data_IF_650235638642
#
_entry.id   IF_650235638642
#
_cell.length_a   1.000
_cell.length_b   1.000
_cell.length_c   1.000
_cell.angle_alpha   90.00
_cell.angle_beta   90.00
_cell.angle_gamma   90.00
#
_symmetry.space_group_name_H-M   'P 1'
#
loop_
_entity.id
_entity.type
_entity.pdbx_description
1 polymer ?
#
# COMPACT_ATOMS: atom_id res chain seq x y z
N UNK A 1 -2.29 31.00 21.08
CA UNK A 1 -0.89 30.73 20.29
C UNK A 1 -1.81 29.71 20.13
N UNK A 2 -1.09 28.52 18.66
CA UNK A 2 -1.16 27.47 18.59
C UNK A 2 -0.18 26.49 19.34
N UNK A 3 -0.82 25.89 20.00
CA UNK A 3 0.43 24.86 20.59
C UNK A 3 1.17 24.01 19.84
N UNK A 4 2.26 24.25 19.66
CA UNK A 4 3.84 23.72 19.57
C UNK A 4 3.89 22.60 19.52
N UNK A 5 3.80 21.66 18.36
CA UNK A 5 3.62 20.41 17.92
C UNK A 5 5.06 19.80 17.88
N UNK A 6 4.88 18.53 19.27
CA UNK A 6 6.20 17.59 19.93
C UNK A 6 7.04 17.21 18.40
N UNK A 7 8.19 17.49 18.73
CA UNK A 7 9.31 16.94 17.67
C UNK A 7 8.97 15.55 17.16
N UNK A 8 8.19 14.73 18.22
CA UNK A 8 7.88 13.23 17.46
C UNK A 8 6.95 13.79 17.09
N UNK A 9 5.79 14.24 16.65
CA UNK A 9 4.61 14.24 15.75
C UNK A 9 4.89 14.80 14.71
N UNK A 10 6.10 15.89 14.74
CA UNK A 10 6.87 16.57 13.52
C UNK A 10 7.38 15.30 12.63
N UNK A 11 8.38 15.07 13.37
CA UNK A 11 9.02 13.57 12.79
C UNK A 11 8.50 12.27 11.95
N UNK A 12 7.41 12.21 12.85
CA UNK A 12 5.84 11.51 12.06
C UNK A 12 5.30 11.43 10.99
N UNK A 13 5.43 13.16 10.98
CA UNK A 13 4.52 13.38 9.90
C UNK A 13 5.11 13.85 8.59
N UNK A 14 6.82 14.02 9.17
CA UNK A 14 7.66 14.50 8.05
C UNK A 14 7.34 12.42 7.48
N UNK A 15 7.88 11.58 8.25
CA UNK A 15 8.38 10.00 7.82
C UNK A 15 7.05 9.71 7.06
N UNK A 16 5.82 9.99 7.19
CA UNK A 16 4.28 10.03 6.12
C UNK A 16 4.59 10.57 5.07
N UNK A 17 4.66 11.93 4.74
CA UNK A 17 5.16 12.74 3.95
C UNK A 17 6.51 12.01 3.25
N UNK A 18 7.14 11.41 3.21
CA UNK A 18 8.18 10.90 2.44
C UNK A 18 7.94 9.58 2.17
N UNK A 19 7.08 8.61 2.74
CA UNK A 19 6.82 7.66 2.07
C UNK A 19 5.90 7.65 0.89
N UNK A 20 5.07 9.02 1.25
CA UNK A 20 3.62 9.25 0.03
C UNK A 20 4.66 9.79 -1.01
N UNK A 21 5.83 10.55 -0.51
CA UNK A 21 6.35 10.64 -2.04
C UNK A 21 6.98 9.61 -2.83
N UNK A 22 7.66 9.17 -2.21
CA UNK A 22 8.32 7.85 -2.73
C UNK A 22 7.42 6.52 -3.19
N UNK A 23 6.32 6.59 -2.61
CA UNK A 23 5.34 5.27 -3.39
C UNK A 23 4.69 6.17 -4.11
N UNK A 24 4.25 7.47 -4.36
CA UNK A 24 3.50 7.98 -5.09
C UNK A 24 3.59 8.60 -6.18
N UNK A 25 4.84 9.38 -6.13
CA UNK A 25 5.87 10.12 -6.91
C UNK A 25 7.08 9.64 -7.33
N UNK A 26 7.13 9.28 -8.59
CA UNK A 26 8.18 8.14 -9.40
C UNK A 26 9.57 9.56 -9.63
N UNK A 27 8.72 10.76 -9.86
CA UNK A 27 10.02 12.17 -10.17
C UNK A 27 11.14 12.11 -8.61
N UNK A 28 10.02 12.29 -7.55
CA UNK A 28 10.81 12.20 -6.47
C UNK A 28 11.40 10.91 -5.96
N UNK A 29 10.59 9.94 -6.13
CA UNK A 29 11.52 8.65 -5.69
C UNK A 29 12.99 8.56 -6.56
N UNK A 30 13.47 8.80 -7.96
CA UNK A 30 14.37 9.04 -8.53
C UNK A 30 15.04 9.72 -7.96
N UNK A 31 14.96 11.01 -7.29
CA UNK A 31 15.78 12.77 -6.44
C UNK A 31 16.40 11.18 -5.34
N UNK A 32 15.25 11.41 -4.60
CA UNK A 32 15.98 10.56 -3.37
C UNK A 32 16.58 9.21 -3.52
N UNK A 33 16.10 8.41 -4.65
CA UNK A 33 17.40 7.31 -4.59
C UNK A 33 18.51 8.00 -4.92
N UNK A 34 18.96 8.78 -5.77
CA UNK A 34 20.21 9.13 -6.37
C UNK A 34 20.77 10.16 -5.09
N UNK A 35 19.97 10.85 -4.33
CA UNK A 35 20.68 11.89 -3.43
C UNK A 35 21.09 10.28 -1.87
N UNK A 36 20.44 9.90 -2.09
CA UNK A 36 20.62 8.38 -1.04
C UNK A 36 21.86 7.63 -1.43
N UNK A 37 22.16 7.23 -2.61
CA UNK A 37 23.07 6.55 -3.12
C UNK A 37 24.40 7.71 -2.82
N UNK A 38 24.64 8.68 -3.40
CA UNK A 38 25.36 9.61 -2.98
C UNK A 38 25.79 9.93 -2.00
N UNK A 39 24.96 9.81 -0.82
CA UNK A 39 25.15 10.25 0.70
C UNK A 39 26.26 8.87 0.81
N UNK A 40 25.52 7.83 0.79
CA UNK A 40 26.67 6.57 0.50
C UNK A 40 27.59 6.65 0.43
N UNK A 41 27.69 6.79 -0.94
CA UNK A 41 29.18 7.04 -1.92
C UNK A 41 30.03 7.83 -0.84
N UNK A 42 29.74 9.00 -0.80
CA UNK A 42 30.47 10.15 0.24
C UNK A 42 30.80 9.27 1.60
N UNK A 43 30.03 8.55 2.37
CA UNK A 43 30.00 8.46 4.01
C UNK A 43 31.21 7.24 3.18
N UNK A 44 30.87 6.25 2.32
CA UNK A 44 31.93 4.99 2.00
C UNK A 44 33.29 5.45 1.73
N UNK A 45 33.47 6.50 0.82
CA UNK A 45 34.70 6.87 0.58
C UNK A 45 35.75 7.92 1.54
N UNK A 46 35.10 8.38 2.25
CA UNK A 46 35.69 9.73 3.34
C UNK A 46 35.94 9.19 4.56
N UNK A 47 35.40 8.11 5.11
CA UNK A 47 35.15 8.07 6.68
C UNK A 47 35.78 6.84 6.82
N UNK A 48 36.53 6.88 7.38
CA UNK A 48 37.53 5.38 7.89
C UNK A 48 36.38 4.77 9.30
N UNK A 49 36.23 3.76 8.87
CA UNK A 49 35.52 3.20 9.98
C UNK A 49 36.19 2.01 10.97
N UNK A 50 37.42 2.23 10.04
CA UNK A 50 38.44 0.46 10.69
C UNK A 50 39.61 1.12 12.21
N UNK A 51 39.75 2.71 12.11
CA UNK A 51 40.47 2.59 13.04
C UNK A 51 39.27 3.36 14.17
N UNK A 52 39.89 3.09 15.73
CA UNK A 52 38.82 3.07 16.85
C UNK A 52 38.90 4.85 16.84
N UNK A 53 37.65 5.46 17.54
CA UNK A 53 37.75 7.01 17.30
C UNK A 53 38.11 6.89 18.96
N UNK A 54 39.55 8.01 19.11
CA UNK A 54 39.95 8.44 20.76
C UNK A 54 39.55 9.48 21.16
N UNK A 55 38.44 10.63 20.56
CA UNK A 55 38.42 11.73 20.98
C UNK A 55 36.20 11.34 21.23
N UNK A 56 35.85 12.10 22.09
CA UNK A 56 34.65 11.82 22.06
C UNK A 56 33.70 13.08 21.11
N UNK A 57 34.66 13.63 20.39
CA UNK A 57 33.85 14.75 19.54
C UNK A 57 33.70 13.72 18.02
N UNK A 58 35.13 12.81 18.19
CA UNK A 58 34.98 11.70 17.05
C UNK A 58 33.92 10.62 17.21
N UNK A 59 34.06 9.95 18.38
CA UNK A 59 32.33 9.19 18.38
C UNK A 59 31.67 9.85 17.59
N UNK A 60 31.53 11.17 18.39
CA UNK A 60 29.91 11.39 18.64
C UNK A 60 29.39 11.60 16.57
N UNK A 61 30.69 12.27 16.11
CA UNK A 61 30.51 12.36 14.51
C UNK A 61 30.19 11.32 14.04
N UNK A 62 31.20 10.21 14.28
CA UNK A 62 30.89 9.00 13.75
C UNK A 62 29.66 8.13 14.01
N UNK A 63 29.24 8.23 15.32
CA UNK A 63 27.52 7.80 15.61
C UNK A 63 26.70 8.77 14.41
N UNK A 64 26.46 10.10 14.44
CA UNK A 64 26.01 10.48 13.33
C UNK A 64 25.71 10.28 12.11
N UNK A 65 27.40 10.25 11.57
CA UNK A 65 27.51 9.29 9.81
C UNK A 65 26.93 8.24 10.09
N UNK A 66 27.28 7.01 10.69
CA UNK A 66 26.84 5.77 10.94
C UNK A 66 24.90 5.82 10.84
N UNK A 67 24.51 6.53 12.00
CA UNK A 67 22.90 6.87 11.68
C UNK A 67 22.35 7.99 10.76
N UNK A 68 23.33 8.29 9.75
CA UNK A 68 22.57 8.73 8.26
C UNK A 68 22.66 7.52 7.28
N UNK A 69 24.30 6.78 7.52
CA UNK A 69 24.07 5.50 6.25
C UNK A 69 22.97 4.62 6.79
N UNK A 70 22.66 4.24 7.76
CA UNK A 70 21.61 3.57 8.48
C UNK A 70 20.12 4.22 7.77
N UNK A 71 19.59 5.02 8.18
CA UNK A 71 19.21 5.85 7.18
C UNK A 71 18.73 5.59 5.84
N UNK A 72 19.72 6.28 4.97
CA UNK A 72 20.03 5.92 3.75
C UNK A 72 19.41 4.35 3.14
N UNK A 73 19.92 3.51 3.87
CA UNK A 73 19.75 2.09 3.39
C UNK A 73 18.26 2.27 3.94
N UNK A 74 17.51 2.10 4.87
CA UNK A 74 16.57 1.96 5.29
C UNK A 74 15.59 2.48 3.92
N UNK A 75 15.44 3.84 3.67
CA UNK A 75 14.88 4.29 2.51
C UNK A 75 15.16 3.84 1.20
N UNK A 76 16.45 3.52 0.69
CA UNK A 76 16.69 2.85 -0.27
C UNK A 76 15.88 1.19 -0.71
N UNK A 77 15.91 0.64 1.26
CA UNK A 77 14.62 -0.50 0.57
C UNK A 77 13.39 -0.23 0.55
N UNK A 78 12.87 0.83 1.31
CA UNK A 78 11.86 1.45 1.21
C UNK A 78 11.58 1.99 -0.59
N UNK A 79 12.85 2.69 -0.99
CA UNK A 79 12.36 2.97 -2.42
C UNK A 79 11.98 1.78 -3.52
N UNK A 80 13.03 0.55 -3.10
CA UNK A 80 13.05 -0.63 -3.95
C UNK A 80 11.50 -1.11 -3.81
N UNK A 81 11.26 -1.31 -2.23
CA UNK A 81 9.95 -1.95 -2.01
C UNK A 81 8.45 -0.74 -3.36
N UNK A 82 9.24 0.41 -3.27
CA UNK A 82 8.15 1.66 -4.17
C UNK A 82 7.69 1.30 -5.96
N UNK A 83 9.48 0.60 -6.19
CA UNK A 83 9.96 0.69 -7.54
C UNK A 83 9.00 -0.89 -7.81
N UNK A 84 8.83 -1.61 -7.05
CA UNK A 84 8.30 -2.81 -6.88
C UNK A 84 6.64 -3.07 -7.30
N UNK A 85 6.16 -1.64 -6.42
CA UNK A 85 4.88 -1.23 -6.20
C UNK A 85 4.29 -0.32 -7.22
N UNK A 86 5.60 0.37 -8.07
CA UNK A 86 4.91 1.23 -9.15
C UNK A 86 4.53 0.75 -10.42
N UNK A 87 4.96 -0.63 -11.05
CA UNK A 87 4.68 -0.94 -11.66
C UNK A 87 3.50 -2.10 -12.21
N UNK A 88 2.92 -1.71 -10.97
CA UNK A 88 1.42 -2.62 -10.56
C UNK A 88 0.57 -1.75 -10.42
N UNK A 89 0.02 -0.15 -10.51
CA UNK A 89 -0.52 0.63 -9.75
C UNK A 89 -1.70 1.30 -10.65
N UNK A 90 -2.31 0.35 -11.42
CA UNK A 90 -3.30 0.84 -12.07
C UNK A 90 -3.74 -0.66 -12.91
N UNK A 91 -4.75 -1.09 -12.42
CA UNK A 91 -5.73 -2.74 -13.44
C UNK A 91 -6.85 -1.50 -13.69
N UNK A 92 -6.81 -1.21 -15.32
CA UNK A 92 -8.30 -0.93 -16.01
C UNK A 92 -8.85 -2.07 -16.94
N UNK A 93 -10.01 -1.90 -16.90
CA UNK A 93 -10.96 -2.95 -17.79
C UNK A 93 -10.92 -4.07 -17.61
N UNK A 94 -9.98 -4.69 -16.54
CA UNK A 94 -10.30 -6.11 -15.66
C UNK A 94 -11.93 -7.09 -15.92
N UNK A 95 -12.39 -7.94 -15.95
CA UNK A 95 -13.60 -8.27 -15.85
C UNK A 95 -14.27 -8.69 -14.67
N UNK A 96 -15.41 -8.62 -14.01
CA UNK A 96 -15.58 -8.86 -13.14
C UNK A 96 -17.21 -9.38 -13.02
N UNK A 97 -17.61 -10.19 -12.48
CA UNK A 97 -18.96 -10.57 -12.03
C UNK A 97 -19.40 -10.72 -10.68
N UNK A 98 -20.86 -10.29 -10.07
CA UNK A 98 -21.26 -9.94 -9.03
C UNK A 98 -22.21 -11.39 -8.45
N UNK A 99 -22.56 -11.54 -7.39
CA UNK A 99 -23.04 -12.57 -7.27
C UNK A 99 -23.93 -12.01 -6.05
N UNK A 100 -24.81 -12.67 -5.57
CA UNK A 100 -25.81 -12.62 -3.98
C UNK A 100 -26.34 -13.82 -3.55
N UNK A 101 -25.68 -13.87 -2.55
CA UNK A 101 -26.84 -14.88 -1.55
C UNK A 101 -27.15 -14.05 -0.10
N UNK A 102 -28.90 -14.02 0.07
CA UNK A 102 -29.26 -13.07 0.65
C UNK A 102 -29.05 -11.93 1.28
N UNK A 103 -28.01 -11.72 1.87
CA UNK A 103 -27.75 -10.19 2.37
C UNK A 103 -26.17 -10.43 2.04
N UNK A 104 -25.61 -11.21 1.75
CA UNK A 104 -23.84 -11.98 1.34
C UNK A 104 -24.14 -11.30 -0.14
N UNK A 105 -22.94 -10.72 -0.54
CA UNK A 105 -22.48 -9.89 -1.61
C UNK A 105 -21.33 -9.95 -2.25
N UNK A 106 -20.41 -10.62 -3.44
CA UNK A 106 -19.47 -10.99 -3.60
C UNK A 106 -19.19 -10.97 -5.30
N UNK A 107 -17.69 -9.85 -4.96
CA UNK A 107 -17.32 -9.81 -6.60
C UNK A 107 -16.18 -10.45 -6.50
N UNK A 108 -16.63 -11.24 -7.96
CA UNK A 108 -15.68 -12.33 -8.42
C UNK A 108 -14.50 -11.37 -9.23
N UNK A 109 -13.27 -11.21 -9.01
CA UNK A 109 -12.39 -10.14 -9.98
C UNK A 109 -11.39 -10.84 -9.48
N UNK A 110 -10.61 -10.13 -10.70
CA UNK A 110 -8.88 -10.84 -10.42
C UNK A 110 -8.43 -9.09 -10.31
N UNK A 111 -7.75 -9.07 -8.57
CA UNK A 111 -6.87 -8.52 -8.52
C UNK A 111 -5.95 -7.81 -8.58
N UNK A 112 -5.09 -6.94 -8.51
CA UNK A 112 -3.22 -7.04 -8.96
C UNK A 112 -2.84 -6.44 -7.60
N UNK A 113 -1.76 -6.30 -7.08
CA UNK A 113 -0.74 -5.69 -5.74
C UNK A 113 -1.39 -4.41 -5.86
N UNK A 114 -1.85 -3.50 -4.42
CA UNK A 114 -1.15 -4.27 -3.23
C UNK A 114 -2.35 -5.45 -2.59
N UNK A 115 -3.28 -6.17 -3.11
CA UNK A 115 -4.37 -6.90 -2.44
C UNK A 115 -4.13 -8.78 -2.49
N UNK A 116 -2.76 -9.08 -3.29
CA UNK A 116 -2.33 -10.09 -3.67
C UNK A 116 -1.22 -10.18 -4.03
N UNK A 117 -0.44 -11.55 -3.91
CA UNK A 117 0.88 -11.62 -4.47
C UNK A 117 1.06 -11.64 -5.86
N UNK A 118 2.56 -12.03 -6.09
CA UNK A 118 3.01 -11.31 -7.62
C UNK A 118 1.90 -12.42 -8.90
N UNK A 119 0.96 -13.06 -8.34
CA UNK A 119 0.54 -13.96 -9.79
C UNK A 119 -0.76 -13.63 -9.66
N UNK A 120 -0.93 -13.34 -10.66
CA UNK A 120 -2.90 -12.88 -10.94
C UNK A 120 -3.79 -14.12 -11.20
N UNK A 121 -4.16 -14.49 -10.13
CA UNK A 121 -5.34 -14.99 -9.60
C UNK A 121 -6.98 -14.25 -9.35
N UNK A 122 -7.44 -15.05 -9.91
CA UNK A 122 -9.10 -14.73 -9.73
C UNK A 122 -9.14 -14.69 -7.97
N UNK A 123 -10.14 -14.20 -7.45
CA UNK A 123 -10.46 -14.09 -6.54
C UNK A 123 -11.84 -12.74 -5.77
N UNK A 124 -11.84 -12.85 -4.68
CA UNK A 124 -13.63 -13.16 -4.11
C UNK A 124 -13.49 -11.73 -3.27
N UNK A 125 -13.71 -10.62 -3.39
CA UNK A 125 -14.10 -9.90 -2.63
C UNK A 125 -15.19 -9.88 -1.94
N UNK A 126 -15.85 -10.16 -0.71
CA UNK A 126 -16.94 -10.91 0.22
C UNK A 126 -17.44 -9.42 0.73
N UNK A 127 -18.83 -8.80 0.79
CA UNK A 127 -19.30 -8.42 1.97
C UNK A 127 -20.73 -9.16 2.04
N UNK A 128 -19.81 -9.89 3.35
CA UNK A 128 -21.66 -10.67 4.27
C UNK A 128 -22.59 -9.98 4.77
N UNK A 129 -22.39 -9.27 4.95
CA UNK A 129 -23.35 -7.57 5.36
C UNK A 129 -24.00 -6.89 4.81
N UNK A 130 -23.34 -7.69 3.10
CA UNK A 130 -24.23 -6.48 2.04
C UNK A 130 -23.19 -5.06 1.73
N UNK A 131 -23.82 -4.40 0.61
CA UNK A 131 -22.97 -3.18 0.71
C UNK A 131 -22.50 -2.35 2.03
N UNK A 132 -21.69 -1.32 1.88
CA UNK A 132 -21.32 -0.07 2.75
C UNK A 132 -22.40 0.98 2.14
N UNK A 133 -23.66 0.83 2.65
CA UNK A 133 -24.68 2.50 1.95
C UNK A 133 -24.14 3.61 2.61
N UNK A 134 -24.25 4.07 4.22
CA UNK A 134 -24.19 4.83 4.98
C UNK A 134 -23.05 4.98 5.66
N UNK A 135 -23.00 3.63 6.21
CA UNK A 135 -21.78 2.96 7.28
C UNK A 135 -20.69 2.04 6.50
N UNK A 136 -19.10 2.03 7.29
CA UNK A 136 -18.41 1.43 6.75
C UNK A 136 -18.33 0.06 7.10
N UNK A 137 -18.13 -1.02 6.35
CA UNK A 137 -18.54 -2.21 6.68
C UNK A 137 -17.00 -3.10 6.73
N UNK A 138 -17.18 -3.90 7.66
CA UNK A 138 -15.76 -4.87 7.29
C UNK A 138 -16.03 -6.33 5.76
N UNK A 139 -15.15 -6.33 5.28
CA UNK A 139 -14.91 -7.13 4.10
C UNK A 139 -13.56 -7.38 3.81
N UNK A 140 -13.89 -8.99 3.25
CA UNK A 140 -12.87 -9.85 3.28
C UNK A 140 -12.11 -10.04 1.78
N UNK A 141 -11.31 -10.18 1.17
CA UNK A 141 -10.88 -10.80 -0.34
C UNK A 141 -10.09 -12.03 -0.13
N UNK A 142 -10.21 -13.24 -0.64
CA UNK A 142 -10.12 -14.15 -0.91
C UNK A 142 -9.46 -14.59 -2.14
N UNK A 143 -8.39 -15.08 -2.11
CA UNK A 143 -7.62 -15.56 -3.33
C UNK A 143 -8.44 -16.86 -3.89
N UNK A 144 -8.69 -16.96 -4.85
CA UNK A 144 -9.01 -18.07 -5.45
C UNK A 144 -8.04 -19.42 -5.26
N UNK A 145 -8.64 -20.78 -4.37
CA UNK A 145 -7.98 -21.88 -3.71
C UNK A 145 -8.86 -22.29 -2.44
N UNK A 146 -9.50 -23.25 -3.00
CA UNK A 146 -10.68 -23.85 -1.90
C UNK A 146 -11.19 -23.53 -1.06
N UNK A 147 -11.06 -22.22 -0.08
CA UNK A 147 -11.40 -21.73 0.55
C UNK A 147 -13.05 -20.98 0.70
N UNK A 148 -12.95 -20.63 -0.56
CA UNK A 148 -14.46 -19.48 -0.97
C UNK A 148 -15.47 -20.37 -2.27
N UNK A 149 -16.58 -20.59 -1.51
CA UNK A 149 -17.21 -21.51 -2.56
C UNK A 149 -18.51 -20.30 -3.33
N UNK A 150 -18.83 -20.74 -4.25
CA UNK A 150 -20.10 -20.16 -4.73
C UNK A 150 -21.58 -20.64 -4.68
N UNK A 151 -21.16 -21.73 -3.75
CA UNK A 151 -22.72 -22.74 -3.94
C UNK A 151 -23.71 -21.72 -3.59
N UNK A 152 -24.94 -21.88 -4.11
CA UNK A 152 -26.13 -21.27 -3.58
C UNK A 152 -25.78 -19.33 -3.80
N UNK A 153 -24.97 -18.91 -4.31
CA UNK A 153 -25.07 -17.58 -5.11
C UNK A 153 -25.46 -17.92 -6.59
N UNK A 154 -26.23 -16.30 -6.75
CA UNK A 154 -27.28 -16.17 -7.96
C UNK A 154 -26.16 -15.34 -8.30
N UNK A 155 -25.56 -15.25 -10.03
CA UNK A 155 -25.18 -13.93 -10.72
C UNK A 155 -26.27 -12.96 -11.06
N UNK A 156 -25.59 -11.75 -10.19
CA UNK A 156 -26.80 -10.35 -10.37
C UNK A 156 -26.10 -9.69 -11.49
N UNK A 157 -25.04 -9.04 -11.93
CA UNK A 157 -24.73 -8.20 -12.92
C UNK A 157 -22.85 -8.63 -13.33
N UNK A 158 -22.53 -8.27 -14.17
CA UNK A 158 -21.09 -8.11 -14.55
C UNK A 158 -20.79 -6.82 -15.12
N UNK A 159 -19.45 -6.72 -15.39
CA UNK A 159 -18.70 -5.70 -16.14
C UNK A 159 -17.11 -5.62 -16.03
N UNK A 160 -16.81 -4.28 -16.01
CA UNK A 160 -15.51 -3.80 -15.86
C UNK A 160 -14.81 -3.49 -14.65
N UNK A 161 -14.34 -3.39 -14.40
CA UNK A 161 -13.57 -3.16 -12.91
C UNK A 161 -11.83 -2.15 -13.09
N UNK A 162 -11.95 -1.10 -12.20
CA UNK A 162 -10.74 -0.48 -12.47
C UNK A 162 -10.27 -0.89 -10.88
N UNK A 163 -9.39 -0.89 -10.65
CA UNK A 163 -8.37 -0.57 -9.52
C UNK A 163 -7.47 0.78 -9.54
N UNK A 164 -7.71 1.45 -8.26
CA UNK A 164 -6.81 2.53 -8.10
C UNK A 164 -6.28 2.60 -6.78
N UNK A 165 -4.89 2.41 -6.47
CA UNK A 165 -4.18 2.96 -5.03
C UNK A 165 -4.33 4.35 -5.00
N UNK A 166 -4.53 4.36 -3.80
CA UNK A 166 -4.69 5.66 -2.82
C UNK A 166 -3.78 5.98 -2.02
N UNK A 167 -3.38 4.77 -1.18
CA UNK A 167 -2.35 5.05 0.08
C UNK A 167 -1.92 3.29 0.18
N UNK A 168 -0.73 3.59 1.02
CA UNK A 168 -0.23 2.22 1.59
C UNK A 168 -1.18 1.40 1.83
N UNK A 169 -2.44 2.20 2.21
CA UNK A 169 -3.43 1.14 3.04
C UNK A 169 -4.59 1.14 2.18
N UNK A 170 -4.56 1.91 1.44
CA UNK A 170 -5.64 2.57 0.89
C UNK A 170 -6.20 2.16 -0.69
N UNK A 171 -6.82 1.93 -0.67
CA UNK A 171 -7.20 1.23 -2.75
C UNK A 171 -9.09 1.76 -3.05
N UNK A 172 -8.76 2.44 -4.12
CA UNK A 172 -10.15 2.45 -4.78
C UNK A 172 -10.41 1.06 -5.70
N UNK A 173 -11.75 0.68 -5.46
CA UNK A 173 -12.57 -0.02 -6.73
C UNK A 173 -13.63 0.52 -7.02
N UNK A 174 -13.72 0.37 -8.74
CA UNK A 174 -14.52 1.01 -9.01
C UNK A 174 -15.20 -0.13 -10.05
N UNK A 175 -16.10 -0.69 -10.62
CA UNK A 175 -16.99 -1.31 -10.91
C UNK A 175 -18.16 -0.88 -11.42
N UNK A 176 -17.96 -0.84 -12.91
CA UNK A 176 -18.75 -0.16 -13.76
C UNK A 176 -19.58 -1.80 -14.42
N UNK A 177 -20.88 -2.12 -13.75
CA UNK A 177 -21.92 -3.34 -14.27
C UNK A 177 -22.84 -3.12 -15.42
N UNK A 178 -23.11 -3.64 -15.62
CA UNK A 178 -24.22 -3.67 -16.90
C UNK A 178 -25.87 -2.37 -15.92
N UNK A 179 -25.77 -3.51 -15.01
CA UNK A 179 -27.13 -2.67 -14.30
C UNK A 179 -26.88 -1.73 -13.53
N UNK A 180 -25.69 -1.18 -12.51
CA UNK A 180 -25.43 -0.84 -11.71
C UNK A 180 -23.88 -0.35 -11.84
N UNK A 181 -23.62 0.66 -11.05
CA UNK A 181 -22.01 1.17 -10.40
C UNK A 181 -22.19 1.36 -8.87
N UNK A 182 -20.51 0.55 -8.85
CA UNK A 182 -20.13 0.48 -7.37
C UNK A 182 -18.46 1.14 -7.14
N UNK A 183 -19.01 1.70 -6.02
CA UNK A 183 -17.23 3.03 -5.74
C UNK A 183 -17.01 2.57 -4.68
N UNK A 184 -15.59 1.92 -4.21
CA UNK A 184 -15.25 1.45 -2.84
C UNK A 184 -14.08 2.20 -2.64
N UNK A 185 -14.00 2.38 -1.27
CA UNK A 185 -12.38 2.71 -0.77
C UNK A 185 -12.19 1.60 0.47
N UNK A 186 -11.30 0.66 -0.12
CA UNK A 186 -10.93 -0.27 1.06
C UNK A 186 -9.67 0.24 2.08
N UNK A 187 -9.67 0.19 3.26
CA UNK A 187 -8.37 0.73 3.94
C UNK A 187 -8.12 -0.70 5.18
N UNK A 188 -6.97 -1.27 4.54
CA UNK A 188 -6.49 -2.59 5.28
C UNK A 188 -6.40 -2.23 6.65
N UNK A 189 -7.15 -3.38 6.96
CA UNK A 189 -6.91 -3.84 8.74
C UNK A 189 -5.99 -4.81 8.81
N UNK A 190 -5.94 -5.90 8.18
CA UNK A 190 -4.92 -7.26 8.88
C UNK A 190 -4.54 -7.56 7.52
N UNK A 191 -3.23 -7.69 6.64
CA UNK A 191 -2.81 -8.20 5.81
C UNK A 191 -2.75 -9.49 5.66
N UNK A 192 -2.74 -10.56 6.64
CA UNK A 192 -2.71 -11.68 6.12
C UNK A 192 -3.51 -12.31 6.43
N UNK A 193 -4.96 -12.04 6.96
CA UNK A 193 -6.21 -12.55 6.36
C UNK A 193 -6.50 -11.32 5.51
N UNK A 194 -6.20 -10.78 4.89
CA UNK A 194 -6.86 -9.95 3.80
C UNK A 194 -8.18 -9.25 4.22
N UNK A 195 -8.24 -8.57 5.52
CA UNK A 195 -9.34 -7.99 5.75
C UNK A 195 -9.78 -6.03 5.73
N UNK A 196 -11.11 -5.74 5.14
CA UNK A 196 -10.61 -4.30 5.20
C UNK A 196 -12.18 -3.81 5.94
N UNK A 197 -11.44 -2.30 5.88
CA UNK A 197 -12.65 -1.36 5.98
C UNK A 197 -13.16 -1.06 4.68
N UNK A 198 -14.72 -0.73 4.28
CA UNK A 198 -15.12 -0.48 3.50
C UNK A 198 -15.63 0.36 2.93
N UNK A 199 -16.10 1.52 2.44
CA UNK A 199 -17.32 2.74 2.71
C UNK A 199 -17.33 2.99 0.98
N UNK A 200 -18.20 3.35 0.68
CA UNK A 200 -18.97 3.37 -0.42
C UNK A 200 -18.49 5.17 -0.83
N UNK A 201 -17.89 5.62 -2.14
CA UNK A 201 -17.35 6.80 -2.19
C UNK A 201 -18.70 7.53 -3.47
#
# INVERSE_FOLDING_TARGET
>A
MPKKKSLRTVALASGRKMNRDIYFNKKRRRVFKKSFLETQKEILENEDFSVKPVLKEEYDKRMLTTSMLAFTVSWLETIEKAEKYDKKVYLTDSKFILYRKEMSVVFKATFLKPLLDNKVKTSFLCFPQGFPRKTKKKTFIYKDGRKFSLKGYEEIDSGTFKQKVLGYKDISLKYKGKKDYYNFKLTLINDEKQSYWVTSL
#
